data_IF_762235189535
#
_entry.id   IF_762235189535
#
_cell.length_a   1.000
_cell.length_b   1.000
_cell.length_c   1.000
_cell.angle_alpha   90.00
_cell.angle_beta   90.00
_cell.angle_gamma   90.00
#
_symmetry.space_group_name_H-M   'P 1'
#
loop_
_entity.id
_entity.type
_entity.pdbx_description
1 polymer ?
#
# COMPACT_ATOMS: atom_id res chain seq x y z
N UNK A 1 -14.04 9.12 -11.09
CA UNK A 1 -12.78 9.50 -9.68
C UNK A 1 -13.30 8.79 -8.44
N UNK A 2 -14.36 10.78 -7.69
CA UNK A 2 -14.73 10.12 -7.15
C UNK A 2 -16.42 9.67 -6.21
N UNK A 3 -17.31 9.75 -7.47
CA UNK A 3 -18.00 8.25 -7.34
C UNK A 3 -17.39 7.00 -7.17
N UNK A 4 -16.40 6.40 -7.63
CA UNK A 4 -15.70 5.38 -7.46
C UNK A 4 -14.90 5.08 -6.04
N UNK A 5 -14.25 6.36 -5.53
CA UNK A 5 -14.20 6.47 -3.70
C UNK A 5 -15.40 6.56 -3.20
N UNK A 6 -16.52 7.09 -3.45
CA UNK A 6 -17.49 6.87 -2.60
C UNK A 6 -18.25 5.67 -2.20
N UNK A 7 -18.27 5.36 -3.36
CA UNK A 7 -18.62 3.30 -4.07
C UNK A 7 -18.06 2.44 -3.21
N UNK A 8 -16.47 2.48 -2.96
CA UNK A 8 -15.35 1.70 -2.29
C UNK A 8 -15.83 1.60 -0.91
N UNK A 9 -15.99 3.01 -0.48
CA UNK A 9 -16.15 3.46 1.31
C UNK A 9 -17.64 2.23 1.51
N UNK A 10 -18.55 3.15 0.91
CA UNK A 10 -19.78 2.64 0.76
C UNK A 10 -20.01 1.10 0.87
N UNK A 11 -19.49 0.39 0.03
CA UNK A 11 -18.95 -1.25 0.21
C UNK A 11 -18.63 -1.51 1.23
N UNK A 12 -17.03 -0.68 1.62
CA UNK A 12 -16.54 -1.74 3.27
C UNK A 12 -17.05 -0.92 4.31
N UNK A 13 -18.04 0.47 4.38
CA UNK A 13 -18.71 0.94 5.35
C UNK A 13 -19.76 0.04 5.92
N UNK A 14 -21.14 -0.65 5.21
CA UNK A 14 -22.28 -0.92 4.82
C UNK A 14 -22.45 -2.17 4.59
N UNK A 15 -21.05 -2.93 4.22
CA UNK A 15 -21.30 -4.68 4.06
C UNK A 15 -20.09 -5.61 4.55
N UNK A 16 -18.83 -4.75 4.82
CA UNK A 16 -17.70 -5.36 4.98
C UNK A 16 -17.73 -5.14 7.26
N UNK A 17 -17.40 -3.75 7.21
CA UNK A 17 -17.18 -2.77 8.79
C UNK A 17 -18.49 -3.64 9.60
N UNK A 18 -19.55 -3.66 8.74
CA UNK A 18 -20.96 -4.14 9.87
C UNK A 18 -20.62 -5.78 9.98
N UNK A 19 -20.63 -6.30 9.08
CA UNK A 19 -20.48 -7.72 9.11
C UNK A 19 -19.37 -8.08 10.30
N UNK A 20 -18.45 -8.00 10.07
CA UNK A 20 -16.90 -7.36 10.81
C UNK A 20 -16.92 -7.35 12.38
N UNK A 21 -18.07 -6.23 12.65
CA UNK A 21 -17.90 -5.44 13.64
C UNK A 21 -16.63 -4.65 13.63
N UNK A 22 -16.48 -3.97 12.17
CA UNK A 22 -15.04 -3.07 12.40
C UNK A 22 -15.78 -1.69 12.87
N UNK A 23 -14.30 -1.47 13.81
CA UNK A 23 -14.74 0.11 14.32
C UNK A 23 -13.81 1.44 14.09
N UNK A 24 -12.54 0.34 13.28
CA UNK A 24 -11.66 2.05 13.33
C UNK A 24 -10.78 1.04 11.86
N UNK A 25 -10.52 2.08 10.71
CA UNK A 25 -9.90 1.56 9.34
C UNK A 25 -8.47 2.55 9.59
N UNK A 26 -7.41 1.85 9.32
CA UNK A 26 -5.67 2.57 8.77
C UNK A 26 -5.85 2.54 7.39
N UNK A 27 -5.46 3.96 7.20
CA UNK A 27 -4.49 3.82 5.30
C UNK A 27 -3.35 5.00 5.56
N UNK A 28 -2.74 4.80 4.85
CA UNK A 28 -1.69 5.79 4.60
C UNK A 28 -2.02 6.72 4.10
N UNK A 29 -0.87 7.55 4.79
CA UNK A 29 -0.42 9.04 4.05
C UNK A 29 0.00 9.10 2.69
N UNK A 30 -0.38 9.66 2.12
CA UNK A 30 0.17 9.72 0.29
C UNK A 30 0.02 11.07 0.31
N UNK A 31 0.96 11.95 0.07
CA UNK A 31 0.85 13.38 0.23
C UNK A 31 1.66 13.71 -1.31
N UNK A 32 2.33 12.48 -2.13
CA UNK A 32 2.54 12.73 -3.03
C UNK A 32 1.31 12.46 -4.46
N UNK A 33 0.34 12.41 -3.97
CA UNK A 33 -0.45 11.48 -5.45
C UNK A 33 -1.72 12.59 -4.93
N UNK A 34 -2.04 13.55 -5.59
CA UNK A 34 -3.21 13.94 -5.46
C UNK A 34 -4.13 13.27 -5.67
N UNK A 35 -4.64 12.19 -6.54
CA UNK A 35 -5.72 11.23 -6.42
C UNK A 35 -6.11 10.48 -5.18
N UNK A 36 -4.89 9.88 -4.60
CA UNK A 36 -5.15 9.71 -3.18
C UNK A 36 -5.44 10.76 -2.11
N UNK A 37 -4.90 11.95 -1.77
CA UNK A 37 -5.21 12.59 -0.80
C UNK A 37 -6.71 13.00 -1.01
N UNK A 38 -7.24 12.95 -2.29
CA UNK A 38 -8.39 13.21 -2.36
C UNK A 38 -9.33 11.89 -2.03
N UNK A 39 -9.04 11.03 -1.97
CA UNK A 39 -9.18 9.64 -1.57
C UNK A 39 -9.65 9.54 0.01
N UNK A 40 -8.45 9.89 0.85
CA UNK A 40 -8.68 9.74 2.02
C UNK A 40 -9.18 10.75 2.82
N UNK A 41 -9.52 11.72 1.91
CA UNK A 41 -10.17 13.19 2.31
C UNK A 41 -12.13 12.87 2.38
N UNK A 42 -11.93 11.91 0.69
CA UNK A 42 -14.05 11.62 0.71
C UNK A 42 -13.97 10.53 1.81
N UNK A 43 -13.64 9.78 1.81
CA UNK A 43 -13.35 8.35 3.19
C UNK A 43 -13.54 8.97 4.37
N UNK A 44 -12.94 10.33 5.06
CA UNK A 44 -13.28 11.23 6.38
C UNK A 44 -14.42 11.03 6.16
N UNK A 45 -15.12 11.78 5.22
CA UNK A 45 -16.32 12.74 5.16
C UNK A 45 -17.39 11.40 5.32
N UNK A 46 -17.28 10.08 4.59
CA UNK A 46 -18.45 9.17 4.52
C UNK A 46 -17.97 8.60 6.02
N UNK A 47 -16.83 8.13 6.41
CA UNK A 47 -16.59 6.98 7.90
C UNK A 47 -17.30 7.66 9.09
N UNK A 48 -16.59 9.54 8.68
CA UNK A 48 -17.16 9.82 9.86
C UNK A 48 -18.90 9.92 10.59
N UNK A 49 -19.75 9.72 9.28
CA UNK A 49 -21.40 9.47 9.71
C UNK A 49 -21.91 8.05 9.85
N UNK A 50 -20.74 6.89 10.03
CA UNK A 50 -20.62 5.58 9.95
C UNK A 50 -20.30 4.91 11.62
N UNK A 51 -19.50 5.64 12.54
CA UNK A 51 -19.06 5.32 13.93
C UNK A 51 -17.87 4.32 13.45
N UNK A 52 -17.06 4.78 12.48
CA UNK A 52 -16.21 3.81 12.21
C UNK A 52 -14.77 5.12 12.36
N UNK A 53 -13.84 4.67 12.96
CA UNK A 53 -12.65 5.88 13.02
C UNK A 53 -11.73 5.56 11.85
N UNK A 54 -11.15 6.45 11.35
CA UNK A 54 -10.37 6.47 10.20
C UNK A 54 -8.81 7.12 11.08
N UNK A 55 -8.01 6.24 10.61
CA UNK A 55 -6.53 6.45 11.50
C UNK A 55 -5.67 6.72 10.56
N UNK A 56 -5.11 7.74 9.56
CA UNK A 56 -4.38 7.88 8.83
C UNK A 56 -2.78 8.09 9.15
N UNK A 57 -1.99 7.22 8.86
CA UNK A 57 -0.77 6.52 9.61
C UNK A 57 0.55 7.43 8.66
N UNK A 58 1.09 8.24 9.08
CA UNK A 58 2.18 8.89 8.28
C UNK A 58 2.98 8.06 6.99
N UNK A 59 3.49 8.90 6.45
CA UNK A 59 4.44 7.86 5.30
C UNK A 59 5.56 7.49 5.97
N UNK A 60 5.85 6.42 5.94
CA UNK A 60 7.28 6.39 6.66
C UNK A 60 8.16 6.49 5.66
N UNK A 61 9.58 6.65 6.34
CA UNK A 61 10.22 7.15 5.63
C UNK A 61 11.97 6.43 6.19
N UNK A 62 12.54 5.91 5.19
CA UNK A 62 14.12 5.47 5.68
C UNK A 62 14.89 6.13 4.64
N UNK A 63 16.64 6.41 5.59
CA UNK A 63 17.34 7.56 4.47
C UNK A 63 16.61 8.41 3.72
N UNK A 64 15.97 9.07 4.29
CA UNK A 64 15.23 10.32 3.42
C UNK A 64 14.47 10.06 2.33
N UNK A 65 14.24 8.63 1.84
CA UNK A 65 13.30 8.02 0.90
C UNK A 65 12.09 7.52 1.54
N UNK A 66 10.69 7.70 0.95
CA UNK A 66 9.28 6.74 1.22
C UNK A 66 10.12 5.05 1.17
N UNK A 67 9.33 4.29 1.86
CA UNK A 67 9.32 3.03 1.75
C UNK A 67 8.29 2.68 0.76
N UNK A 68 8.69 2.04 0.06
CA UNK A 68 7.39 2.05 -1.28
C UNK A 68 7.36 0.05 -1.96
N UNK A 69 6.76 -0.33 -1.86
CA UNK A 69 6.52 -1.67 -2.68
C UNK A 69 6.97 -2.12 -3.43
N UNK A 70 7.29 -0.64 -4.52
CA UNK A 70 7.69 -0.86 -5.90
C UNK A 70 9.62 -0.71 -5.87
N UNK A 71 9.87 -0.16 -4.67
CA UNK A 71 11.14 -0.31 -4.77
C UNK A 71 11.72 -1.29 -4.08
N UNK A 72 11.13 -2.24 -3.50
CA UNK A 72 11.34 -3.68 -2.61
C UNK A 72 11.19 -4.69 -3.96
N UNK A 73 10.23 -4.70 -4.55
CA UNK A 73 9.85 -5.47 -5.90
C UNK A 73 11.44 -5.08 -6.74
N UNK A 74 11.53 -3.83 -7.27
CA UNK A 74 12.98 -3.65 -7.70
C UNK A 74 14.47 -3.98 -6.79
N UNK A 75 14.46 -3.99 -5.96
CA UNK A 75 15.72 -4.74 -5.14
C UNK A 75 15.48 -6.49 -5.67
N UNK A 76 14.46 -7.06 -4.84
CA UNK A 76 13.82 -8.00 -4.86
C UNK A 76 14.59 -8.86 -6.60
N UNK A 77 13.85 -8.25 -8.01
CA UNK A 77 14.42 -9.01 -9.23
C UNK A 77 15.66 -8.52 -9.62
N UNK A 78 16.52 -7.67 -8.77
CA UNK A 78 18.13 -7.30 -9.13
C UNK A 78 18.88 -8.22 -8.09
N UNK A 79 18.14 -8.62 -7.66
CA UNK A 79 18.92 -10.19 -6.00
C UNK A 79 19.35 -9.10 -4.91
N UNK A 80 19.50 -7.93 -5.17
CA UNK A 80 20.40 -6.89 -4.02
C UNK A 80 19.03 -7.20 -2.64
N UNK A 81 19.03 -8.34 -1.53
CA UNK A 81 18.89 -8.52 -0.91
C UNK A 81 19.48 -7.49 0.90
N UNK A 82 20.71 -7.28 0.80
CA UNK A 82 21.48 -5.75 1.47
C UNK A 82 20.71 -4.95 1.75
N UNK A 83 20.44 -4.33 0.05
CA UNK A 83 19.66 -3.05 0.36
C UNK A 83 18.34 -3.42 1.17
N UNK A 84 17.07 -4.08 0.48
CA UNK A 84 16.23 -4.63 0.78
C UNK A 84 16.20 -4.66 2.42
N UNK A 85 16.92 -5.24 3.23
CA UNK A 85 16.62 -5.45 4.50
C UNK A 85 16.54 -4.56 5.33
N UNK A 86 16.67 -2.92 4.69
CA UNK A 86 16.13 -1.80 5.58
C UNK A 86 14.67 -1.48 5.29
N UNK A 87 14.43 -1.60 4.33
CA UNK A 87 12.85 -1.58 3.43
C UNK A 87 11.75 -2.94 4.48
N UNK A 88 12.59 -4.16 4.89
CA UNK A 88 11.60 -4.67 5.07
C UNK A 88 11.51 -5.60 6.54
N UNK A 89 10.87 -6.06 7.11
CA UNK A 89 11.21 -6.85 8.18
C UNK A 89 12.02 -7.98 7.93
N UNK A 90 12.62 -8.08 9.24
CA UNK A 90 13.30 -9.47 8.31
C UNK A 90 12.51 -10.84 8.52
N UNK A 91 11.06 -11.03 8.47
CA UNK A 91 10.56 -12.27 8.42
C UNK A 91 10.53 -11.94 6.91
N UNK A 92 10.10 -10.96 6.21
CA UNK A 92 10.18 -10.82 4.67
C UNK A 92 11.32 -10.99 4.05
N UNK A 93 11.83 -10.11 4.53
CA UNK A 93 13.30 -10.83 3.47
C UNK A 93 13.60 -12.12 3.82
N UNK A 94 13.59 -12.77 4.71
CA UNK A 94 13.56 -14.46 5.04
C UNK A 94 13.14 -15.20 4.12
N UNK A 95 11.66 -14.76 4.07
CA UNK A 95 10.34 -15.46 3.27
C UNK A 95 11.05 -15.01 1.60
N UNK A 96 11.03 -13.51 1.05
CA UNK A 96 11.77 -13.53 -0.09
C UNK A 96 13.01 -13.72 -0.39
N UNK A 97 13.91 -14.37 -0.17
CA UNK A 97 15.40 -14.80 -0.02
C UNK A 97 15.51 -16.62 -0.32
N UNK A 98 14.04 -17.11 0.13
CA UNK A 98 13.63 -18.55 -0.59
C UNK A 98 13.39 -18.82 -1.64
N UNK A 99 12.60 -17.21 -2.07
CA UNK A 99 12.34 -17.63 -3.61
C UNK A 99 13.32 -17.11 -4.62
N UNK A 100 12.73 -18.12 -5.97
CA UNK A 100 13.91 -17.86 -7.07
C UNK A 100 13.24 -16.45 -7.87
N UNK A 101 14.26 -15.46 -7.63
CA UNK A 101 14.00 -14.02 -7.76
C UNK A 101 14.37 -13.65 -9.34
N UNK A 102 15.27 -14.80 -9.94
CA UNK A 102 15.85 -15.24 -11.73
C UNK A 102 14.66 -15.28 -12.45
N UNK A 103 13.45 -16.14 -11.61
CA UNK A 103 12.16 -16.57 -12.56
C UNK A 103 11.43 -15.50 -12.35
N UNK A 104 11.47 -14.33 -11.74
CA UNK A 104 10.33 -13.16 -11.16
C UNK A 104 11.34 -12.31 -12.41
N UNK A 105 12.42 -12.03 -12.34
CA UNK A 105 13.17 -11.11 -13.35
C UNK A 105 12.68 -11.68 -14.64
N UNK A 106 12.90 -12.20 -15.12
CA UNK A 106 13.02 -12.68 -16.63
C UNK A 106 11.28 -12.93 -16.64
N UNK A 107 10.17 -12.92 -15.69
CA UNK A 107 8.80 -12.65 -16.17
C UNK A 107 8.21 -11.19 -16.97
N UNK A 108 7.69 -11.03 -18.03
CA UNK A 108 7.53 -9.04 -18.47
C UNK A 108 6.64 -8.96 -17.76
N UNK A 109 5.15 -9.63 -17.30
CA UNK A 109 4.16 -8.96 -16.72
C UNK A 109 4.78 -8.48 -15.37
N UNK A 110 5.42 -9.10 -14.57
CA UNK A 110 6.27 -8.67 -13.36
C UNK A 110 7.09 -7.55 -13.60
N UNK A 111 7.62 -7.09 -14.43
CA UNK A 111 8.68 -6.14 -14.85
C UNK A 111 7.54 -4.93 -15.08
N UNK A 112 6.64 -5.10 -15.27
CA UNK A 112 5.75 -3.79 -15.41
C UNK A 112 5.21 -3.16 -13.64
N UNK A 113 5.26 -4.17 -12.72
CA UNK A 113 4.94 -3.71 -11.49
C UNK A 113 5.95 -2.57 -11.13
N UNK A 114 7.34 -2.55 -11.38
CA UNK A 114 8.47 -1.93 -11.26
C UNK A 114 8.57 -0.84 -12.05
N UNK A 115 8.26 -0.22 -12.96
CA UNK A 115 8.21 0.75 -14.36
C UNK A 115 6.44 1.47 -13.15
N UNK A 116 6.62 1.67 -12.89
CA UNK A 116 5.68 3.54 -12.58
C UNK A 116 6.26 4.55 -13.16
N UNK A 117 6.31 4.88 -14.44
CA UNK A 117 6.44 5.87 -15.31
C UNK A 117 4.53 5.95 -14.67
N UNK A 118 4.49 7.11 -13.63
CA UNK A 118 3.72 8.05 -13.13
C UNK A 118 3.47 9.18 -14.79
#
# INVERSE_FOLDING_TARGET
>A
MRSQIILDTNIFTNYIACKLGIKTRYVGEEPFSYTTNLYNTIMKEILFKSSIELVILPRLIEDFKPISATQVRKLFIQGNFKDMKKLVPITTLKFLQKLNYKKYAQNPELSKLIDKSF
#
